data_IF_805497614142
#
_entry.id   IF_805497614142
#
_cell.length_a   1.000
_cell.length_b   1.000
_cell.length_c   1.000
_cell.angle_alpha   90.00
_cell.angle_beta   90.00
_cell.angle_gamma   90.00
#
_symmetry.space_group_name_H-M   'P 1'
#
loop_
_entity.id
_entity.type
_entity.pdbx_description
1 polymer ?
#
# COMPACT_ATOMS: atom_id res chain seq x y z
N UNK A 1 22.84 -20.97 30.06
CA UNK A 1 21.16 -20.69 29.77
C UNK A 1 21.18 -19.58 29.36
N UNK A 2 20.99 -19.62 27.89
CA UNK A 2 20.75 -18.23 26.91
C UNK A 2 19.20 -17.69 27.27
N UNK A 3 19.26 -16.17 27.54
CA UNK A 3 17.90 -15.50 27.95
C UNK A 3 17.63 -15.12 26.51
N UNK A 4 16.50 -15.53 26.45
CA UNK A 4 15.84 -15.56 25.11
C UNK A 4 16.11 -13.67 24.64
N UNK A 5 16.54 -13.10 23.94
CA UNK A 5 16.73 -12.14 23.03
C UNK A 5 14.86 -11.15 23.14
N UNK A 6 13.97 -10.84 23.61
CA UNK A 6 12.62 -9.77 24.08
C UNK A 6 13.81 -8.64 23.94
N UNK A 7 13.01 -7.95 23.08
CA UNK A 7 12.94 -6.15 22.85
C UNK A 7 13.98 -5.53 21.69
N UNK A 8 13.33 -5.87 20.56
CA UNK A 8 14.01 -4.51 19.46
C UNK A 8 12.69 -3.49 19.29
N UNK A 9 11.63 -4.01 18.86
CA UNK A 9 10.52 -2.82 18.81
C UNK A 9 10.12 -1.75 20.20
N UNK A 10 10.12 -2.36 21.35
CA UNK A 10 10.85 -1.33 22.44
C UNK A 10 11.60 -0.43 22.26
N UNK A 11 12.85 -0.36 21.93
CA UNK A 11 14.01 0.50 21.31
C UNK A 11 13.30 1.67 20.03
N UNK A 12 12.12 1.04 19.50
CA UNK A 12 11.44 2.11 18.42
C UNK A 12 10.06 2.51 19.27
N UNK A 13 9.82 2.25 20.57
CA UNK A 13 8.76 3.18 21.06
C UNK A 13 7.37 2.93 20.91
N UNK A 14 7.09 1.51 20.26
CA UNK A 14 5.90 0.82 20.00
C UNK A 14 5.56 0.17 21.33
N UNK A 15 4.68 0.11 21.50
CA UNK A 15 3.72 -0.61 22.34
C UNK A 15 3.73 -1.87 22.61
N UNK A 16 4.37 -2.71 22.74
CA UNK A 16 4.08 -4.14 22.50
C UNK A 16 3.28 -4.70 22.49
N UNK A 17 1.81 -4.42 23.37
CA UNK A 17 0.70 -4.47 23.30
C UNK A 17 -0.58 -4.12 22.76
N UNK A 18 -0.41 -3.05 22.03
CA UNK A 18 -1.04 -1.96 21.14
C UNK A 18 -0.81 -2.42 19.70
N UNK A 19 -1.91 -3.50 19.09
CA UNK A 19 -1.84 -3.53 17.56
C UNK A 19 -2.01 -2.36 16.76
N UNK A 20 -2.70 -1.36 17.15
CA UNK A 20 -3.13 0.04 16.84
C UNK A 20 -1.73 0.41 16.21
N UNK A 21 -1.01 0.44 17.21
CA UNK A 21 0.40 1.05 17.24
C UNK A 21 1.29 0.47 16.65
N UNK A 22 0.96 -0.42 16.64
CA UNK A 22 2.23 -1.25 15.55
C UNK A 22 1.82 -0.66 13.74
N UNK A 23 0.64 -0.97 13.62
CA UNK A 23 0.09 -0.46 12.42
C UNK A 23 0.35 1.03 11.89
N UNK A 24 0.37 2.14 13.07
CA UNK A 24 0.83 3.42 12.96
C UNK A 24 2.28 3.56 12.41
N UNK A 25 2.82 2.93 13.50
CA UNK A 25 4.48 3.20 13.18
C UNK A 25 4.61 2.44 11.84
N UNK A 26 4.21 1.41 11.01
CA UNK A 26 4.55 1.44 10.05
C UNK A 26 4.04 2.05 9.01
N UNK A 27 2.90 2.20 8.89
CA UNK A 27 2.70 3.47 8.49
C UNK A 27 3.12 4.77 8.03
N UNK A 28 3.59 5.39 9.50
CA UNK A 28 4.37 6.25 9.69
C UNK A 28 5.97 6.35 8.54
N UNK A 29 6.56 5.18 8.93
CA UNK A 29 7.96 4.44 8.17
C UNK A 29 7.91 4.66 6.87
N UNK A 30 6.72 4.26 6.06
CA UNK A 30 6.89 3.64 4.36
C UNK A 30 5.97 4.78 4.32
N UNK A 31 5.26 5.55 4.81
CA UNK A 31 4.27 6.78 3.86
C UNK A 31 5.49 8.29 4.34
N UNK A 32 5.26 8.31 5.59
CA UNK A 32 5.71 9.58 6.20
C UNK A 32 4.84 10.79 6.01
N UNK A 33 5.34 11.92 6.24
CA UNK A 33 4.45 13.22 6.53
C UNK A 33 4.34 13.70 4.71
N UNK A 34 5.57 13.81 4.01
CA UNK A 34 5.25 13.71 2.36
C UNK A 34 6.33 13.05 2.10
N UNK A 35 6.36 12.47 0.76
CA UNK A 35 7.08 11.73 0.05
C UNK A 35 6.64 11.72 -1.81
N UNK A 36 8.02 12.29 -1.90
CA UNK A 36 8.18 11.48 -3.20
C UNK A 36 8.42 10.07 -3.99
N UNK A 37 7.86 9.22 -5.02
CA UNK A 37 8.74 7.87 -4.84
C UNK A 37 8.73 7.98 -6.67
N UNK A 38 9.90 7.23 -7.29
CA UNK A 38 9.57 6.93 -8.40
C UNK A 38 9.71 4.81 -8.29
N UNK A 39 8.79 3.91 -9.08
CA UNK A 39 8.59 2.99 -8.84
C UNK A 39 8.06 2.40 -10.33
N UNK A 40 8.65 1.09 -10.35
CA UNK A 40 8.01 0.46 -11.91
C UNK A 40 6.95 -0.66 -11.13
N UNK A 41 6.32 -0.87 -11.86
CA UNK A 41 4.93 -1.44 -11.68
C UNK A 41 5.05 -2.67 -12.80
N UNK A 42 5.20 -3.95 -12.44
CA UNK A 42 5.39 -4.98 -13.81
C UNK A 42 3.80 -5.57 -13.24
N UNK A 43 2.64 -6.05 -14.44
CA UNK A 43 1.16 -6.61 -14.41
C UNK A 43 1.57 -7.99 -14.94
N UNK A 44 2.30 -8.93 -13.92
CA UNK A 44 2.58 -10.23 -14.97
C UNK A 44 0.94 -11.14 -15.27
N UNK A 45 0.35 -11.98 -16.57
CA UNK A 45 -0.74 -12.54 -16.30
C UNK A 45 -0.22 -13.34 -17.24
N UNK A 46 -0.89 -14.40 -17.49
CA UNK A 46 -0.60 -15.93 -17.81
C UNK A 46 0.51 -15.45 -19.84
N UNK A 47 -0.50 -14.46 -20.43
CA UNK A 47 -0.78 -14.38 -21.40
C UNK A 47 0.23 -13.01 -21.92
N UNK A 48 0.60 -12.07 -21.01
CA UNK A 48 1.46 -11.28 -21.08
C UNK A 48 2.08 -10.29 -19.97
N UNK A 49 3.14 -9.92 -20.25
CA UNK A 49 4.13 -8.89 -19.15
C UNK A 49 3.68 -7.49 -19.96
N UNK A 50 3.22 -6.77 -18.63
CA UNK A 50 3.64 -5.11 -18.78
C UNK A 50 3.94 -4.63 -17.76
N UNK A 51 4.74 -3.79 -18.12
CA UNK A 51 5.34 -2.56 -17.08
C UNK A 51 5.30 -1.27 -17.03
N UNK A 52 5.12 -0.98 -16.27
CA UNK A 52 4.96 0.88 -16.10
C UNK A 52 5.78 1.18 -15.18
N UNK A 53 6.26 2.74 -15.42
CA UNK A 53 7.28 3.75 -14.40
C UNK A 53 5.90 4.87 -14.35
N UNK A 54 6.61 4.62 -12.69
CA UNK A 54 5.35 5.67 -12.19
C UNK A 54 5.93 6.37 -11.34
N UNK A 55 5.77 7.69 -11.35
CA UNK A 55 6.36 9.08 -10.41
C UNK A 55 4.89 8.78 -9.38
N UNK A 56 5.07 9.03 -8.24
CA UNK A 56 4.08 9.57 -7.15
C UNK A 56 4.65 10.32 -6.18
N UNK A 57 3.40 11.15 -5.52
CA UNK A 57 3.42 12.14 -4.71
C UNK A 57 2.67 11.81 -3.43
N UNK A 58 2.50 11.60 -2.01
CA UNK A 58 1.73 11.61 -1.16
C UNK A 58 1.77 12.97 -0.40
N UNK A 59 1.13 13.24 0.33
CA UNK A 59 1.03 14.26 1.69
C UNK A 59 0.11 13.53 2.32
N UNK A 60 0.54 13.60 3.43
CA UNK A 60 -0.08 12.94 4.80
C UNK A 60 -0.85 11.90 4.07
N UNK A 61 -2.36 11.71 5.17
CA UNK A 61 -2.70 10.36 4.63
C UNK A 61 -4.07 10.65 3.47
N UNK A 62 -4.28 11.99 3.32
CA UNK A 62 -5.11 12.23 2.46
C UNK A 62 -4.97 12.80 0.58
N UNK A 63 -3.94 13.15 0.72
CA UNK A 63 -3.48 13.24 -0.87
C UNK A 63 -2.23 12.56 -1.40
N UNK A 64 -2.91 11.95 -2.87
CA UNK A 64 -1.78 11.49 -3.64
C UNK A 64 -1.85 11.47 -5.17
N UNK A 65 -1.09 11.76 -5.92
CA UNK A 65 -1.08 11.74 -7.39
C UNK A 65 0.16 11.11 -7.65
N UNK A 66 -0.14 10.21 -8.55
CA UNK A 66 0.34 9.24 -9.39
C UNK A 66 0.33 9.62 -10.81
N UNK A 67 1.70 8.93 -11.50
CA UNK A 67 2.08 9.64 -12.95
C UNK A 67 2.40 8.15 -13.52
N UNK A 68 1.74 8.23 -14.86
CA UNK A 68 2.75 7.20 -15.48
C UNK A 68 3.66 7.81 -16.68
N UNK A 69 5.21 7.21 -16.21
CA UNK A 69 6.46 8.15 -16.79
C UNK A 69 6.52 6.87 -18.62
N UNK A 70 6.50 6.27 -18.81
CA UNK A 70 6.80 5.20 -19.62
C UNK A 70 5.35 3.86 -19.53
N UNK A 71 5.15 3.22 -20.81
CA UNK A 71 5.84 3.37 -21.43
C UNK A 71 4.77 4.36 -22.42
N UNK A 72 5.41 5.01 -24.06
CA UNK A 72 5.26 6.23 -24.63
C UNK A 72 3.21 6.30 -25.03
N UNK A 73 2.49 5.10 -24.69
CA UNK A 73 1.72 4.30 -24.92
C UNK A 73 0.49 5.02 -23.68
N UNK A 74 1.18 4.75 -22.72
CA UNK A 74 0.65 5.55 -21.41
C UNK A 74 0.93 6.62 -20.56
N UNK A 75 2.04 7.44 -21.46
CA UNK A 75 2.63 8.43 -20.61
C UNK A 75 1.52 9.38 -20.54
N UNK A 76 1.60 9.53 -19.38
CA UNK A 76 0.67 10.55 -18.75
C UNK A 76 -0.57 10.48 -18.07
N UNK A 77 -0.55 9.27 -18.01
CA UNK A 77 -2.34 9.15 -17.44
C UNK A 77 -1.86 9.26 -16.13
N UNK A 78 -3.40 9.68 -15.47
CA UNK A 78 -2.70 10.02 -13.98
C UNK A 78 -3.72 9.74 -12.86
N UNK A 79 -3.49 9.47 -11.66
CA UNK A 79 -4.80 9.20 -10.73
C UNK A 79 -4.41 10.33 -9.60
N UNK A 80 -5.18 11.03 -9.12
CA UNK A 80 -5.74 12.03 -8.42
C UNK A 80 -6.25 11.36 -7.15
N UNK A 81 -5.62 11.44 -5.93
CA UNK A 81 -6.24 10.86 -4.19
C UNK A 81 -6.25 12.52 -3.31
N UNK A 82 -7.64 12.76 -3.53
CA UNK A 82 -7.98 13.87 -2.19
C UNK A 82 -8.98 13.12 -0.98
N UNK A 83 -8.51 12.92 -0.36
CA UNK A 83 -9.77 12.56 0.91
C UNK A 83 -9.71 10.98 0.59
N UNK A 84 -11.50 11.20 0.70
CA UNK A 84 -12.06 10.17 -0.02
C UNK A 84 -12.48 9.90 -1.48
N UNK A 85 -12.31 11.03 -2.40
CA UNK A 85 -12.17 11.29 -3.63
C UNK A 85 -11.11 10.63 -4.60
N UNK A 86 -11.12 9.96 -5.87
CA UNK A 86 -10.10 9.70 -6.59
C UNK A 86 -11.19 10.28 -8.11
N UNK A 87 -10.17 10.37 -8.67
CA UNK A 87 -10.00 10.70 -10.21
C UNK A 87 -9.05 10.23 -11.24
N UNK A 88 -9.11 9.62 -12.31
CA UNK A 88 -8.05 9.66 -13.58
C UNK A 88 -8.22 10.41 -14.45
N UNK A 89 -7.37 10.49 -14.87
CA UNK A 89 -6.69 11.86 -16.32
C UNK A 89 -6.07 10.62 -17.03
N UNK A 90 -7.21 10.75 -18.56
CA UNK A 90 -6.41 9.86 -19.95
C UNK A 90 -5.92 11.12 -20.20
N UNK A 91 -4.66 11.23 -20.98
CA UNK A 91 -4.11 12.50 -21.24
C UNK A 91 -4.30 12.46 -23.06
N UNK A 92 -4.61 11.76 -23.98
CA UNK A 92 -5.16 11.51 -25.21
C UNK A 92 -6.38 11.57 -25.31
N UNK A 93 -7.16 11.65 -24.47
CA UNK A 93 -8.41 11.71 -24.74
C UNK A 93 -9.27 12.89 -24.40
N UNK A 94 -7.95 13.62 -23.71
CA UNK A 94 -8.48 14.87 -22.53
C UNK A 94 -9.42 14.78 -21.77
N UNK A 95 -9.47 13.44 -20.93
CA UNK A 95 -10.54 13.40 -20.09
C UNK A 95 -10.00 12.96 -18.44
N UNK A 96 -10.74 13.38 -17.64
CA UNK A 96 -11.06 13.44 -15.88
C UNK A 96 -12.06 12.41 -15.85
N UNK A 97 -11.98 11.60 -15.30
CA UNK A 97 -12.95 10.55 -14.89
C UNK A 97 -13.04 10.26 -13.09
N UNK A 98 -14.09 10.59 -12.49
CA UNK A 98 -14.02 10.04 -11.34
C UNK A 98 -14.42 9.16 -10.65
N UNK A 99 -14.14 8.38 -9.74
CA UNK A 99 -13.82 6.78 -10.05
C UNK A 99 -15.10 6.88 -8.81
N UNK A 100 -16.21 6.61 -9.10
CA UNK A 100 -17.51 6.23 -8.05
C UNK A 100 -17.44 4.75 -7.35
N UNK A 101 -18.41 4.97 -6.61
CA UNK A 101 -17.91 3.59 -5.78
C UNK A 101 -18.49 2.48 -6.61
N UNK A 102 -18.81 2.15 -8.02
CA UNK A 102 -19.28 0.90 -8.52
C UNK A 102 -18.06 0.53 -9.04
N UNK A 103 -17.18 1.92 -9.29
CA UNK A 103 -15.62 1.43 -9.47
C UNK A 103 -14.28 1.05 -8.57
N UNK A 104 -14.86 0.95 -7.17
CA UNK A 104 -13.97 0.31 -6.50
C UNK A 104 -13.22 -0.33 -6.65
N UNK A 105 -14.18 -1.73 -6.84
CA UNK A 105 -13.23 -3.07 -7.13
C UNK A 105 -12.65 -3.16 -8.65
N UNK A 106 -12.56 -1.83 -9.36
CA UNK A 106 -12.20 -2.58 -10.05
C UNK A 106 -10.43 -2.23 -10.31
N UNK A 107 -9.86 -2.44 -11.37
CA UNK A 107 -8.23 -2.33 -11.48
C UNK A 107 -8.21 -1.06 -11.70
N UNK A 108 -7.17 -0.71 -10.70
CA UNK A 108 -5.86 0.09 -10.62
C UNK A 108 -5.24 0.18 -11.88
N UNK A 109 -4.94 0.77 -12.77
CA UNK A 109 -4.11 0.74 -14.15
C UNK A 109 -3.88 -0.57 -14.45
N UNK A 110 -5.25 -1.28 -15.02
CA UNK A 110 -5.38 -3.11 -15.07
C UNK A 110 -4.14 -3.53 -14.35
N UNK A 111 -3.93 -3.68 -12.85
CA UNK A 111 -3.31 -4.17 -11.85
C UNK A 111 -3.89 -5.55 -11.43
N UNK A 112 -3.61 -5.84 -10.34
CA UNK A 112 -3.99 -6.51 -9.26
C UNK A 112 -4.64 -5.76 -8.14
N UNK A 113 -3.86 -4.45 -7.85
CA UNK A 113 -4.96 -3.50 -7.28
C UNK A 113 -5.67 -3.10 -7.23
N UNK A 114 -6.60 -2.78 -6.64
CA UNK A 114 -7.67 -2.14 -6.85
C UNK A 114 -7.81 -0.19 -7.01
N UNK A 115 -8.65 -0.01 -7.22
CA UNK A 115 -9.07 1.71 -7.19
C UNK A 115 -9.52 1.62 -5.65
N UNK A 116 -10.06 0.81 -4.85
CA UNK A 116 -10.12 1.03 -3.25
C UNK A 116 -8.86 0.99 -2.53
N UNK A 117 -7.84 -0.05 -3.08
CA UNK A 117 -6.72 0.14 -2.66
C UNK A 117 -5.94 1.05 -2.48
N UNK A 118 -6.15 1.95 -3.53
CA UNK A 118 -5.26 3.36 -3.82
C UNK A 118 -5.97 4.15 -3.09
N UNK A 119 -7.31 4.03 -2.56
CA UNK A 119 -8.11 5.36 -2.26
C UNK A 119 -7.81 4.82 -0.62
N UNK A 120 -7.90 4.12 -0.22
CA UNK A 120 -7.97 3.86 1.34
C UNK A 120 -6.29 3.21 2.00
N UNK A 121 -5.23 3.30 1.08
CA UNK A 121 -4.21 3.20 0.99
C UNK A 121 -3.53 3.13 2.87
N UNK A 122 -4.08 4.60 3.37
CA UNK A 122 -3.70 5.10 4.68
C UNK A 122 -4.38 4.80 5.71
N UNK A 123 -5.99 3.88 5.35
CA UNK A 123 -6.24 4.23 6.45
C UNK A 123 -7.05 2.95 7.13
N UNK A 124 -6.20 2.32 7.25
CA UNK A 124 -6.05 1.22 8.25
C UNK A 124 -6.58 0.89 9.70
N UNK A 125 -5.89 2.11 10.16
CA UNK A 125 -5.55 2.48 11.17
C UNK A 125 -6.86 3.21 11.66
N UNK A 126 -8.00 3.48 11.08
CA UNK A 126 -8.84 4.34 10.83
C UNK A 126 -10.07 3.90 10.99
N UNK A 127 -9.92 2.81 9.60
CA UNK A 127 -11.03 2.20 8.85
C UNK A 127 -11.51 0.61 10.08
N UNK A 128 -10.66 0.27 10.80
CA UNK A 128 -10.23 -1.40 11.15
C UNK A 128 -10.35 -1.03 12.75
N UNK A 129 -10.92 -1.81 13.10
CA UNK A 129 -10.87 -2.62 14.53
C UNK A 129 -9.61 -3.67 14.67
N UNK A 130 -8.01 -3.66 15.32
CA UNK A 130 -6.61 -4.33 14.87
C UNK A 130 -7.11 -5.22 16.33
N UNK A 131 -6.72 -6.33 16.26
CA UNK A 131 -6.07 -7.30 17.32
C UNK A 131 -5.12 -8.05 16.94
N UNK A 132 -4.36 -8.39 18.26
CA UNK A 132 -3.70 -9.51 18.27
C UNK A 132 -3.68 -11.52 17.90
N UNK A 133 -3.78 -11.77 17.17
CA UNK A 133 -3.40 -13.13 16.90
C UNK A 133 -2.35 -13.87 17.67
N UNK A 134 -2.53 -15.17 17.58
CA UNK A 134 -0.98 -15.91 17.78
C UNK A 134 0.41 -15.66 17.12
N UNK A 135 1.19 -15.62 17.84
CA UNK A 135 2.44 -15.23 16.88
C UNK A 135 2.89 -16.36 15.79
N UNK A 136 3.27 -15.99 14.53
CA UNK A 136 3.75 -17.06 13.61
C UNK A 136 5.15 -17.15 13.63
N UNK A 137 5.79 -18.06 13.37
CA UNK A 137 7.18 -18.23 12.62
C UNK A 137 7.01 -18.97 11.14
N UNK A 138 7.85 -18.16 10.03
CA UNK A 138 7.86 -18.40 8.57
C UNK A 138 9.35 -18.20 8.46
N UNK A 139 9.94 -19.61 7.72
CA UNK A 139 11.18 -19.18 7.37
C UNK A 139 12.16 -18.77 8.34
N UNK A 140 12.12 -19.18 9.78
CA UNK A 140 12.94 -18.33 10.67
C UNK A 140 12.44 -17.35 11.14
N UNK A 141 11.70 -16.31 10.67
CA UNK A 141 11.57 -15.02 10.48
C UNK A 141 10.27 -15.05 11.82
N UNK A 142 10.30 -14.41 13.20
CA UNK A 142 9.03 -14.38 13.89
C UNK A 142 8.13 -13.36 13.57
N UNK A 143 7.46 -13.09 13.91
CA UNK A 143 6.39 -12.46 13.54
C UNK A 143 4.94 -12.39 14.33
N UNK A 144 4.92 -11.08 14.58
CA UNK A 144 3.06 -10.27 15.08
C UNK A 144 2.05 -10.81 13.96
N UNK A 145 1.30 -11.09 14.45
CA UNK A 145 0.04 -11.27 13.67
C UNK A 145 -1.48 -10.52 14.22
N UNK A 146 -1.70 -9.82 13.40
CA UNK A 146 -2.71 -8.78 13.47
C UNK A 146 -3.84 -9.39 12.66
N UNK A 147 -5.01 -9.27 12.77
CA UNK A 147 -6.45 -9.19 12.29
C UNK A 147 -7.03 -8.10 12.65
N UNK A 148 -7.17 -7.35 11.56
CA UNK A 148 -7.92 -5.89 11.39
C UNK A 148 -9.38 -6.42 10.52
N UNK A 149 -10.42 -6.31 11.60
CA UNK A 149 -11.86 -6.50 11.08
C UNK A 149 -12.53 -5.25 10.57
N UNK A 150 -13.15 -4.66 9.94
CA UNK A 150 -13.50 -3.59 9.36
C UNK A 150 -14.19 -3.25 10.11
N UNK A 151 -14.58 -1.68 10.79
CA UNK A 151 -15.32 -1.32 11.73
C UNK A 151 -16.79 -1.16 11.40
N UNK A 152 -17.94 -0.78 11.85
CA UNK A 152 -19.42 -0.86 11.83
C UNK A 152 -19.30 0.28 10.74
N UNK A 153 -20.15 0.52 9.97
CA UNK A 153 -20.64 1.51 9.09
C UNK A 153 -19.34 1.88 8.38
N UNK A 154 -17.94 1.13 8.28
CA UNK A 154 -17.86 1.50 7.69
C UNK A 154 -17.43 0.82 6.32
N UNK A 155 -17.58 1.52 5.22
CA UNK A 155 -17.67 0.84 3.69
C UNK A 155 -15.68 0.30 3.11
N UNK A 156 -15.69 -0.67 3.64
CA UNK A 156 -14.54 -1.40 2.92
C UNK A 156 -14.92 -2.56 2.04
N UNK A 157 -13.91 -2.58 0.92
CA UNK A 157 -13.69 -3.99 -0.05
C UNK A 157 -13.81 -5.21 1.12
N UNK A 158 -12.71 -4.88 2.30
CA UNK A 158 -12.28 -6.06 2.60
C UNK A 158 -12.77 -6.34 3.72
N UNK A 159 -13.41 -7.13 4.59
CA UNK A 159 -14.01 -7.11 5.64
C UNK A 159 -12.88 -7.09 6.89
N UNK A 160 -12.10 -8.57 6.29
CA UNK A 160 -10.79 -8.50 7.00
C UNK A 160 -9.65 -8.68 6.55
N UNK A 161 -8.98 -7.94 6.86
CA UNK A 161 -8.02 -8.17 6.48
C UNK A 161 -5.93 -8.61 7.83
N UNK A 162 -5.10 -9.54 7.22
CA UNK A 162 -4.96 -10.23 8.53
C UNK A 162 -2.81 -9.93 7.56
N UNK A 163 -2.56 -8.92 8.80
CA UNK A 163 -0.62 -8.48 8.95
C UNK A 163 -0.01 -9.25 9.53
N UNK A 164 0.69 -9.51 8.75
CA UNK A 164 2.07 -10.36 9.44
C UNK A 164 2.90 -9.56 9.65
N UNK A 165 3.50 -8.96 11.12
CA UNK A 165 4.52 -8.04 10.52
C UNK A 165 6.08 -8.01 11.60
N UNK A 166 6.86 -8.35 11.44
CA UNK A 166 8.28 -8.89 11.98
C UNK A 166 8.60 -7.90 13.09
N UNK A 167 8.50 -9.08 14.07
CA UNK A 167 9.17 -8.51 15.17
C UNK A 167 10.69 -7.94 15.05
N UNK A 168 11.62 -8.06 14.14
CA UNK A 168 12.76 -7.50 13.96
C UNK A 168 12.49 -5.69 14.07
N UNK A 169 11.43 -5.51 12.92
CA UNK A 169 11.66 -4.24 12.85
C UNK A 169 9.92 -3.41 12.85
N UNK A 170 9.33 -3.92 13.23
CA UNK A 170 7.97 -3.75 13.19
C UNK A 170 7.28 -3.58 11.96
N UNK A 171 7.82 -3.82 10.75
CA UNK A 171 7.01 -3.60 9.41
C UNK A 171 6.34 -4.90 8.67
N UNK A 172 5.30 -4.77 7.96
CA UNK A 172 4.38 -6.02 7.80
C UNK A 172 5.43 -6.27 6.51
N UNK A 173 5.36 -7.44 6.39
CA UNK A 173 5.71 -8.62 5.57
C UNK A 173 4.56 -9.43 4.52
N UNK A 174 3.84 -9.47 5.42
CA UNK A 174 2.45 -10.39 4.58
C UNK A 174 1.14 -9.16 4.83
N UNK A 175 0.14 -9.28 4.13
CA UNK A 175 -1.00 -8.95 4.09
C UNK A 175 -2.03 -9.70 3.17
N UNK A 176 -2.80 -10.48 4.30
CA UNK A 176 -3.88 -11.15 3.73
C UNK A 176 -5.34 -10.51 3.42
N UNK A 177 -6.22 -10.77 2.35
CA UNK A 177 -6.91 -10.36 2.72
C UNK A 177 -8.13 -11.27 2.25
N UNK A 178 -9.53 -10.88 2.71
CA UNK A 178 -10.68 -11.57 3.04
C UNK A 178 -11.71 -11.33 2.65
N UNK A 179 -12.62 -12.12 2.10
CA UNK A 179 -13.78 -11.38 1.55
C UNK A 179 -14.97 -11.75 2.46
N UNK A 180 -16.22 -11.43 2.82
CA UNK A 180 -17.54 -11.57 3.73
C UNK A 180 -17.53 -13.29 4.13
N UNK A 181 -17.55 -14.42 3.42
CA UNK A 181 -16.99 -15.57 3.48
C UNK A 181 -16.27 -16.13 4.02
N UNK A 182 -14.96 -15.11 4.29
CA UNK A 182 -13.64 -15.68 4.97
C UNK A 182 -13.02 -16.41 4.67
N UNK A 183 -13.08 -16.36 3.39
CA UNK A 183 -12.19 -17.11 1.84
C UNK A 183 -10.85 -15.80 1.30
N UNK A 184 -9.87 -16.17 1.51
CA UNK A 184 -8.78 -15.69 1.35
C UNK A 184 -8.94 -15.44 -0.69
N UNK A 185 -8.86 -13.95 -1.09
CA UNK A 185 -8.79 -13.37 -2.10
C UNK A 185 -7.92 -12.93 -2.73
N UNK A 186 -6.74 -12.53 -1.94
CA UNK A 186 -5.42 -12.56 -2.10
C UNK A 186 -4.46 -12.03 -1.01
N UNK A 187 -3.01 -12.25 -1.61
CA UNK A 187 -2.05 -11.89 -0.93
C UNK A 187 -1.23 -10.64 -1.12
N UNK A 188 -0.50 -9.81 -0.42
CA UNK A 188 0.12 -8.64 -0.79
C UNK A 188 1.62 -9.39 0.36
N UNK A 189 2.47 -8.96 -0.14
CA UNK A 189 4.30 -9.72 0.00
C UNK A 189 4.77 -8.24 -0.01
N UNK A 190 5.54 -8.42 0.93
CA UNK A 190 6.52 -6.76 0.87
C UNK A 190 8.49 -7.24 1.71
N UNK A 191 8.67 -6.96 0.47
CA UNK A 191 10.29 -7.33 0.68
C UNK A 191 11.50 -6.34 0.35
N UNK A 192 12.71 -6.43 0.65
CA UNK A 192 13.94 -5.84 0.54
C UNK A 192 13.77 -4.30 1.05
N UNK A 193 13.87 -4.27 2.09
CA UNK A 193 14.49 -3.18 3.58
C UNK A 193 15.12 -2.63 3.01
N UNK A 194 14.71 -1.16 2.45
CA UNK A 194 16.05 0.06 2.38
C UNK A 194 15.79 1.37 3.31
N UNK A 195 16.81 2.01 3.59
CA UNK A 195 16.37 3.03 4.71
C UNK A 195 16.62 4.28 3.34
N UNK A 196 15.69 5.24 3.63
CA UNK A 196 15.97 6.73 2.87
C UNK A 196 15.08 7.77 3.71
N UNK A 197 16.13 8.61 3.60
CA UNK A 197 16.04 9.98 4.89
C UNK A 197 16.03 9.47 6.22
N UNK A 198 15.84 8.09 6.81
CA UNK A 198 15.99 7.81 8.02
C UNK A 198 14.67 6.98 8.41
N UNK A 199 13.88 7.12 7.23
CA UNK A 199 12.75 5.73 6.97
C UNK A 199 13.21 4.26 6.61
N UNK A 200 12.33 3.70 7.27
CA UNK A 200 12.78 2.03 6.90
C UNK A 200 11.41 1.64 5.69
N UNK A 201 12.09 1.56 4.91
CA UNK A 201 11.10 1.42 3.82
C UNK A 201 11.03 -0.38 2.79
N UNK A 202 9.82 -0.97 2.94
CA UNK A 202 10.20 -2.07 1.93
C UNK A 202 9.98 -1.76 0.70
N UNK A 203 10.96 -2.36 -0.37
CA UNK A 203 11.09 -1.38 -1.51
C UNK A 203 10.22 -2.37 -2.28
N UNK A 204 10.30 -3.59 -2.20
CA UNK A 204 9.09 -4.47 -3.53
C UNK A 204 8.10 -5.27 -2.91
N UNK A 205 7.17 -5.09 -3.86
CA UNK A 205 5.98 -5.45 -3.01
C UNK A 205 5.11 -6.32 -4.54
N UNK A 206 4.26 -7.30 -4.11
CA UNK A 206 3.98 -8.41 -4.63
C UNK A 206 2.44 -8.62 -4.27
N UNK A 207 1.64 -8.11 -4.93
CA UNK A 207 -0.10 -8.64 -4.83
C UNK A 207 -0.51 -10.25 -6.25
N UNK A 208 -1.00 -10.92 -5.54
CA UNK A 208 -1.19 -12.28 -5.57
C UNK A 208 -2.29 -12.67 -5.19
N UNK A 209 -3.12 -12.67 -6.21
CA UNK A 209 -4.76 -13.03 -6.47
C UNK A 209 -4.48 -14.91 -5.55
N UNK A 210 -5.90 -15.03 -4.90
CA UNK A 210 -5.47 -16.50 -4.28
C UNK A 210 -5.59 -17.53 -5.34
N UNK A 211 -5.04 -18.54 -5.39
CA UNK A 211 -5.00 -19.83 -6.70
C UNK A 211 -4.17 -19.49 -7.37
N UNK A 212 -3.44 -17.98 -8.11
CA UNK A 212 -2.62 -17.68 -8.94
C UNK A 212 -1.51 -18.06 -9.09
N UNK A 213 -0.38 -18.76 -9.59
CA UNK A 213 0.70 -18.92 -9.42
C UNK A 213 2.25 -17.88 -10.49
N UNK A 214 1.15 -17.60 -12.16
CA UNK A 214 1.51 -17.01 -12.95
C UNK A 214 0.85 -15.32 -13.18
N UNK A 215 -0.21 -15.38 -12.01
CA UNK A 215 -0.47 -14.18 -12.25
C UNK A 215 -0.15 -12.86 -10.56
N UNK A 216 0.42 -11.96 -11.04
CA UNK A 216 0.45 -11.13 -10.08
C UNK A 216 1.00 -9.76 -10.34
N UNK A 217 1.03 -9.03 -9.30
CA UNK A 217 1.42 -7.72 -10.09
C UNK A 217 2.89 -7.36 -9.16
N UNK A 218 3.77 -6.76 -9.21
CA UNK A 218 4.92 -6.02 -8.51
C UNK A 218 5.11 -4.65 -8.59
N UNK A 219 5.25 -4.27 -7.27
CA UNK A 219 5.85 -2.68 -7.61
C UNK A 219 7.51 -2.82 -6.81
N UNK A 220 7.86 -2.24 -7.05
CA UNK A 220 9.44 -2.42 -6.85
C UNK A 220 10.09 -0.49 -7.30
N UNK A 221 9.91 0.03 -5.80
CA UNK A 221 10.93 1.39 -5.59
C UNK A 221 11.80 1.39 -5.94
N UNK A 222 12.58 2.13 -7.18
CA UNK A 222 13.74 2.19 -7.50
C UNK A 222 14.04 3.34 -6.74
N UNK A 223 13.26 4.68 -6.28
CA UNK A 223 13.66 5.76 -5.14
C UNK A 223 13.25 6.76 -4.50
N UNK A 224 12.90 6.79 -3.36
CA UNK A 224 11.94 7.22 -2.36
C UNK A 224 12.70 8.73 -1.57
N UNK A 225 11.91 9.37 -1.55
CA UNK A 225 12.84 10.76 -0.90
C UNK A 225 11.51 11.06 -0.03
N UNK A 226 11.88 11.41 1.10
CA UNK A 226 10.91 12.09 2.30
C UNK A 226 10.94 13.33 2.28
N UNK A 227 10.32 13.69 3.57
CA UNK A 227 10.35 15.52 3.73
C UNK A 227 10.54 16.46 2.58
N UNK A 228 9.88 16.19 1.59
CA UNK A 228 9.41 16.84 -0.01
C UNK A 228 8.83 17.83 0.51
N UNK A 229 8.98 18.96 0.17
CA UNK A 229 8.30 20.42 -0.38
C UNK A 229 7.61 20.42 -1.36
N UNK A 230 6.43 20.39 -1.52
CA UNK A 230 5.15 20.63 -2.46
C UNK A 230 4.84 21.91 -2.46
N UNK A 231 4.62 22.33 -3.88
CA UNK A 231 3.65 23.21 -4.02
C UNK A 231 2.42 23.21 -3.62
N UNK A 232 1.49 24.17 -3.39
CA UNK A 232 -0.34 24.31 -3.11
C UNK A 232 -1.01 23.68 -3.85
N UNK A 233 -0.45 23.97 -5.01
CA UNK A 233 -1.32 23.12 -6.42
C UNK A 233 -1.33 21.24 -6.68
N UNK A 234 -0.23 20.57 -6.01
CA UNK A 234 0.56 19.59 -6.20
C UNK A 234 -0.37 18.91 -6.39
N UNK A 235 -1.54 18.71 -5.12
CA UNK A 235 -2.97 17.91 -5.24
C UNK A 235 -4.23 18.78 -5.85
N UNK A 236 -4.17 19.60 -6.82
CA UNK A 236 -4.86 20.21 -6.89
C UNK A 236 -5.73 19.36 -8.66
N UNK A 237 -7.27 19.29 -8.80
CA UNK A 237 -7.77 19.15 -10.35
C UNK A 237 -7.31 19.74 -11.15
N UNK A 238 -6.73 20.90 -11.28
CA UNK A 238 -5.82 21.31 -12.05
C UNK A 238 -4.44 20.88 -12.38
N UNK A 239 -3.59 20.44 -11.61
CA UNK A 239 -2.46 19.43 -11.63
C UNK A 239 -2.69 18.02 -11.91
N UNK A 240 -3.51 17.82 -12.33
CA UNK A 240 -3.92 16.15 -12.89
C UNK A 240 -4.51 16.84 -14.02
N UNK A 241 -4.50 17.67 -14.64
CA UNK A 241 -5.23 17.63 -16.06
C UNK A 241 -3.99 18.45 -16.95
N UNK A 242 -2.89 19.05 -16.31
CA UNK A 242 -1.45 19.86 -17.13
C UNK A 242 -0.80 18.95 -17.86
#
# INVERSE_FOLDING_TARGET
MKKPFLVFCAVLGVKAQDANEWIKYADNQMRGERSESHLTMTVQNPNYTRTLEIKSFVEGKNSALSEILSPAKEKGIRTLRIENKMWNYFPKMKRKIAVSSSMLLSSWMGSDFTNDDILKASKMSEDYSPKFLADKTINGESFKVIENNVKENTKAMWPKIVMMMSKKDCLPRYYEYYDKENTLKRTLELDKMKNFDGHQFLTEWKMIPAGETNKFTTLNYNDVKFNVKFNNEQFSQKKLTE
#
